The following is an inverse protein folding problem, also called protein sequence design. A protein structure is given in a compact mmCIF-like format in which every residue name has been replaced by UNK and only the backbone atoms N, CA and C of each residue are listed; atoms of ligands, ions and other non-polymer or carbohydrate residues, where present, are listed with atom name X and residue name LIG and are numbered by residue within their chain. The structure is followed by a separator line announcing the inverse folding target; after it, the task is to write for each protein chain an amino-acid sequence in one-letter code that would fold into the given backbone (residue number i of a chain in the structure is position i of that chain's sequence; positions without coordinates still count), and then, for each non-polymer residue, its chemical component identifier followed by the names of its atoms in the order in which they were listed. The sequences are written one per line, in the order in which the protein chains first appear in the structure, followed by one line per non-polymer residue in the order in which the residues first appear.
data_IF_261163986419
#
_entry.id   IF_261163986419
#
_cell.length_a   1.000
_cell.length_b   1.000
_cell.length_c   1.000
_cell.angle_alpha   90.00
_cell.angle_beta   90.00
_cell.angle_gamma   90.00
#
_symmetry.space_group_name_H-M   'P 1'
#
loop_
_entity.id
_entity.type
_entity.pdbx_description
1 polymer ?
#
# COMPACT_ATOMS: atom_id res chain seq x y z
N UNK A 1 25.13 6.44 -14.09
CA UNK A 1 24.60 5.28 -13.10
C UNK A 1 23.10 5.12 -13.03
N UNK A 2 22.49 4.30 -13.42
CA UNK A 2 20.79 4.56 -13.57
C UNK A 2 20.41 3.60 -12.27
N UNK A 3 19.81 4.56 -11.84
CA UNK A 3 18.92 3.75 -10.93
C UNK A 3 18.85 2.66 -10.65
N UNK A 4 17.92 2.16 -11.85
CA UNK A 4 17.06 1.33 -12.43
C UNK A 4 18.04 0.32 -13.03
N UNK A 5 19.34 -0.06 -12.95
CA UNK A 5 19.77 -1.06 -13.88
C UNK A 5 19.73 -2.51 -12.87
N UNK A 6 19.44 -2.21 -11.71
CA UNK A 6 19.90 -3.72 -11.12
C UNK A 6 18.42 -3.75 -10.73
N UNK A 7 17.59 -3.68 -10.72
CA UNK A 7 16.17 -3.91 -10.87
C UNK A 7 15.23 -4.70 -11.01
N UNK A 8 14.61 -6.06 -10.18
CA UNK A 8 14.05 -7.41 -10.43
C UNK A 8 12.89 -6.31 -10.84
N UNK A 9 12.25 -6.65 -11.93
CA UNK A 9 11.13 -6.52 -12.69
C UNK A 9 10.00 -7.45 -12.21
N UNK A 10 10.31 -8.48 -11.94
CA UNK A 10 9.54 -9.65 -11.86
C UNK A 10 8.77 -9.74 -10.00
N UNK A 11 10.29 -9.14 -9.46
CA UNK A 11 10.03 -8.85 -7.67
C UNK A 11 9.05 -7.92 -7.65
N UNK A 12 9.27 -6.48 -8.26
CA UNK A 12 8.64 -5.11 -8.47
C UNK A 12 6.81 -5.63 -8.50
N UNK A 13 6.71 -6.68 -9.65
CA UNK A 13 5.38 -6.50 -9.79
C UNK A 13 4.97 -7.46 -9.03
N UNK A 14 5.35 -8.63 -8.70
CA UNK A 14 4.98 -9.49 -7.70
C UNK A 14 4.79 -8.54 -6.18
N UNK A 15 5.31 -7.75 -6.02
CA UNK A 15 4.83 -7.00 -4.55
C UNK A 15 4.01 -5.81 -4.86
N UNK A 16 3.88 -5.33 -6.32
CA UNK A 16 2.68 -4.38 -6.37
C UNK A 16 1.31 -5.06 -6.49
N UNK A 17 1.10 -6.54 -7.13
CA UNK A 17 0.49 -7.67 -7.08
C UNK A 17 0.04 -7.58 -5.36
N UNK A 18 1.06 -8.14 -4.90
CA UNK A 18 0.48 -8.61 -3.46
C UNK A 18 0.24 -7.16 -2.59
N UNK A 19 0.35 -6.04 -3.35
CA UNK A 19 -0.37 -4.56 -1.91
C UNK A 19 -1.66 -4.56 -2.61
N UNK A 20 -2.11 -4.74 -3.88
CA UNK A 20 -3.12 -5.03 -4.17
C UNK A 20 -4.35 -6.34 -3.95
N UNK A 21 -3.93 -7.39 -3.45
CA UNK A 21 -4.47 -8.47 -2.54
C UNK A 21 -4.37 -8.22 -1.47
N UNK A 22 -3.75 -7.52 -0.70
CA UNK A 22 -3.75 -6.93 0.86
C UNK A 22 -4.79 -6.02 0.78
N UNK A 23 -4.85 -5.06 -0.07
CA UNK A 23 -5.89 -4.11 -0.11
C UNK A 23 -7.32 -4.44 -0.43
N UNK A 24 -6.94 -5.47 -1.36
CA UNK A 24 -8.59 -6.09 -1.63
C UNK A 24 -9.27 -6.91 -0.39
N UNK A 25 -8.36 -7.88 -0.04
CA UNK A 25 -8.91 -8.45 1.31
C UNK A 25 -9.35 -7.26 2.86
N UNK A 26 -8.00 -6.46 2.85
CA UNK A 26 -8.29 -5.47 4.03
C UNK A 26 -9.68 -4.57 4.39
N UNK A 27 -9.91 -4.25 2.86
CA UNK A 27 -11.18 -3.15 2.44
C UNK A 27 -12.32 -4.31 2.43
N UNK A 28 -12.58 -5.45 2.21
CA UNK A 28 -13.38 -6.55 1.95
C UNK A 28 -14.43 -6.38 3.16
N UNK A 29 -15.43 -7.09 3.22
CA UNK A 29 -16.59 -6.89 4.33
C UNK A 29 -16.53 -8.28 5.33
N UNK A 30 -15.20 -8.72 5.01
CA UNK A 30 -14.90 -9.74 5.99
C UNK A 30 -13.67 -9.25 6.60
N UNK A 31 -13.25 -8.15 6.68
CA UNK A 31 -12.12 -7.40 7.91
C UNK A 31 -12.85 -6.32 8.24
N UNK A 32 -11.93 -4.95 7.27
CA UNK A 32 -12.85 -4.00 7.70
C UNK A 32 -13.66 -3.17 6.80
N UNK A 33 -13.47 -3.19 5.76
CA UNK A 33 -14.60 -2.92 4.60
C UNK A 33 -15.91 -2.41 5.06
N UNK A 34 -16.71 -2.92 6.00
CA UNK A 34 -17.81 -1.87 6.70
C UNK A 34 -17.69 -1.06 7.70
N UNK A 35 -16.71 -1.03 8.52
CA UNK A 35 -15.78 -0.07 9.19
C UNK A 35 -15.44 1.04 8.31
N UNK A 36 -14.63 0.82 7.28
CA UNK A 36 -14.21 1.63 6.73
C UNK A 36 -15.19 2.45 6.01
N UNK A 37 -16.25 1.32 5.52
CA UNK A 37 -17.74 2.22 4.72
C UNK A 37 -18.38 3.04 6.08
N UNK A 38 -18.52 2.86 7.14
CA UNK A 38 -19.46 3.42 7.87
C UNK A 38 -18.21 5.09 8.13
N UNK A 39 -16.94 4.94 8.68
CA UNK A 39 -16.29 5.76 8.83
C UNK A 39 -16.23 6.82 7.43
N UNK A 40 -16.40 6.47 6.35
CA UNK A 40 -16.72 7.48 5.46
C UNK A 40 -17.87 7.80 4.91
N UNK A 41 -19.20 7.21 5.74
CA UNK A 41 -20.10 7.65 5.16
C UNK A 41 -20.84 6.63 4.11
N UNK A 42 -20.12 6.43 3.43
CA UNK A 42 -20.37 5.27 2.26
C UNK A 42 -21.70 4.23 1.95
N UNK A 43 -22.78 4.76 1.32
CA UNK A 43 -23.48 3.65 1.29
C UNK A 43 -22.85 2.01 -0.31
N UNK A 44 -23.72 1.30 -0.24
CA UNK A 44 -23.38 0.36 -1.77
C UNK A 44 -23.68 1.14 -3.00
N UNK A 45 -25.39 1.77 -2.55
CA UNK A 45 -24.92 2.68 -4.07
C UNK A 45 -24.61 3.34 -4.17
N UNK A 46 -23.49 4.09 -3.38
CA UNK A 46 -22.37 5.23 -3.24
C UNK A 46 -21.34 4.34 -4.76
N UNK A 47 -21.18 2.97 -3.62
CA UNK A 47 -19.88 2.23 -4.25
C UNK A 47 -20.21 1.79 -6.09
N UNK A 48 -21.54 1.37 -6.60
CA UNK A 48 -22.25 1.67 -7.58
C UNK A 48 -22.39 2.73 -8.33
N UNK A 49 -22.28 3.97 -8.12
CA UNK A 49 -21.90 5.32 -8.50
C UNK A 49 -20.88 5.58 -8.77
N UNK A 50 -19.48 5.05 -8.19
CA UNK A 50 -18.15 5.40 -8.51
C UNK A 50 -17.92 4.92 -9.79
N UNK A 51 -16.28 4.94 -9.96
CA UNK A 51 -15.69 4.38 -11.06
C UNK A 51 -16.15 2.53 -11.04
N UNK A 52 -15.78 2.59 -12.34
CA UNK A 52 -15.79 0.49 -12.24
C UNK A 52 -14.73 0.14 -11.42
N UNK A 53 -14.58 -0.92 -11.25
CA UNK A 53 -13.74 -1.84 -10.29
C UNK A 53 -12.98 -2.17 -10.91
N UNK A 54 -13.00 -2.65 -12.48
CA UNK A 54 -12.30 -3.27 -12.87
C UNK A 54 -11.12 -1.72 -13.11
N UNK A 55 -11.76 -0.16 -13.42
CA UNK A 55 -10.81 0.65 -13.28
C UNK A 55 -9.86 1.17 -12.51
N UNK A 56 -10.74 1.12 -11.33
CA UNK A 56 -10.08 1.16 -9.57
C UNK A 56 -8.85 -0.05 -9.30
N UNK A 57 -9.02 -1.35 -9.73
CA UNK A 57 -8.18 -1.81 -9.57
C UNK A 57 -6.66 -2.05 -10.44
N UNK A 58 -6.84 -1.23 -11.92
CA UNK A 58 -5.86 -0.93 -12.75
C UNK A 58 -5.03 0.42 -12.43
N UNK A 59 -5.54 1.35 -11.52
CA UNK A 59 -5.22 2.19 -11.07
C UNK A 59 -4.12 2.06 -9.93
N UNK A 60 -4.85 1.29 -8.51
CA UNK A 60 -4.29 0.46 -7.91
C UNK A 60 -2.79 -0.12 -7.96
N UNK A 61 -3.45 -1.04 -9.01
CA UNK A 61 -2.16 -1.59 -9.80
C UNK A 61 -0.61 -0.65 -10.35
N UNK A 62 -1.37 0.21 -10.74
CA UNK A 62 0.05 1.17 -11.38
C UNK A 62 0.47 1.66 -10.43
N UNK A 63 -0.05 2.45 -9.45
CA UNK A 63 0.50 3.33 -8.41
C UNK A 63 1.34 2.26 -7.53
N UNK A 64 0.43 1.06 -7.01
CA UNK A 64 1.59 0.36 -6.06
C UNK A 64 2.64 -0.17 -6.90
N UNK A 65 3.17 -0.45 -8.41
CA UNK A 65 3.96 -0.40 -9.11
C UNK A 65 5.01 0.56 -9.43
N UNK A 66 4.42 1.44 -8.93
CA UNK A 66 5.60 2.86 -8.99
C UNK A 66 6.29 2.85 -7.70
N UNK A 67 5.15 3.00 -6.37
CA UNK A 67 5.55 2.55 -5.05
C UNK A 67 6.89 1.86 -4.84
N UNK A 68 6.18 0.30 -5.56
CA UNK A 68 7.39 -0.70 -5.76
C UNK A 68 9.08 -0.57 -6.61
N UNK A 69 8.90 -0.10 -7.34
CA UNK A 69 9.71 0.52 -7.94
C UNK A 69 10.75 1.66 -7.57
N UNK A 70 9.87 2.16 -6.95
CA UNK A 70 10.82 3.29 -5.91
C UNK A 70 11.66 2.46 -5.16
N UNK A 71 10.96 1.90 -4.20
CA UNK A 71 11.57 1.03 -3.26
C UNK A 71 12.39 -0.40 -3.36
N UNK A 72 12.53 -0.67 -4.54
CA UNK A 72 13.43 -1.42 -5.10
C UNK A 72 14.59 -0.83 -5.53
N UNK A 73 14.79 0.74 -6.07
CA UNK A 73 15.86 1.65 -5.97
C UNK A 73 16.86 1.62 -4.57
N UNK A 74 16.47 1.71 -3.67
CA UNK A 74 16.83 1.46 -2.39
C UNK A 74 17.27 0.77 -1.79
N UNK A 75 17.15 -0.73 -2.56
CA UNK A 75 17.19 -1.86 -1.99
C UNK A 75 18.71 -2.47 -2.65
N UNK A 76 19.52 -3.04 -2.04
CA UNK A 76 20.56 -3.27 -2.61
C UNK A 76 20.79 -5.07 -2.91
N UNK A 77 22.10 -5.51 -3.08
CA UNK A 77 21.52 -7.06 -3.50
C UNK A 77 22.38 -7.65 -1.67
N UNK A 78 22.55 -6.84 -0.94
CA UNK A 78 22.74 -7.25 0.53
C UNK A 78 22.09 -7.21 1.41
N UNK A 79 21.13 -6.77 1.10
CA UNK A 79 19.74 -6.67 1.62
C UNK A 79 18.98 -8.13 1.71
N UNK A 80 18.15 -8.77 3.22
CA UNK A 80 17.52 -9.64 2.86
C UNK A 80 15.97 -9.07 3.15
N UNK A 81 14.83 -10.78 3.25
CA UNK A 81 13.89 -10.09 3.48
C UNK A 81 13.56 -9.09 4.69
N UNK A 82 14.04 -9.59 5.84
CA UNK A 82 14.15 -8.87 7.06
C UNK A 82 14.37 -7.38 7.23
N UNK A 83 15.53 -7.15 6.31
CA UNK A 83 16.12 -5.68 6.03
C UNK A 83 14.68 -5.10 5.18
N UNK A 84 14.27 -5.26 3.49
CA UNK A 84 13.87 -5.42 2.82
C UNK A 84 11.75 -4.86 3.96
N UNK A 85 11.88 -5.75 4.84
CA UNK A 85 10.21 -5.61 5.81
C UNK A 85 10.67 -4.49 6.50
N UNK A 86 11.83 -4.05 7.02
CA UNK A 86 11.71 -3.09 7.80
C UNK A 86 12.40 -1.66 7.61
N UNK A 87 12.57 -1.81 5.94
CA UNK A 87 12.55 -0.36 5.07
C UNK A 87 10.64 -0.26 4.87
N UNK A 88 9.94 -1.10 4.67
CA UNK A 88 8.69 -1.05 4.12
C UNK A 88 8.12 -0.35 5.29
N UNK A 89 8.37 -1.08 6.34
CA UNK A 89 7.72 -0.29 7.72
C UNK A 89 7.93 0.94 8.05
N UNK A 90 9.26 1.12 8.18
CA UNK A 90 9.73 2.48 7.57
C UNK A 90 8.86 3.79 7.57
N UNK A 91 9.30 3.05 6.07
CA UNK A 91 8.61 4.65 4.87
C UNK A 91 6.68 3.95 5.01
N UNK A 92 6.36 3.45 5.51
CA UNK A 92 4.86 3.31 6.30
C UNK A 92 4.72 3.94 7.07
N UNK A 93 5.49 3.80 8.35
CA UNK A 93 5.02 4.66 9.51
C UNK A 93 5.80 6.30 9.26
N UNK A 94 6.68 6.35 8.65
CA UNK A 94 7.35 7.64 8.66
C UNK A 94 7.21 8.76 7.84
N UNK A 95 6.63 8.33 6.67
CA UNK A 95 6.32 8.96 5.21
C UNK A 95 4.90 9.15 4.95
N UNK A 96 4.38 7.87 5.14
CA UNK A 96 2.59 7.74 4.66
C UNK A 96 1.87 7.87 5.51
N UNK A 97 2.14 7.18 6.87
CA UNK A 97 1.27 7.72 7.77
C UNK A 97 1.34 9.36 8.39
N UNK A 98 2.39 9.60 8.09
CA UNK A 98 2.67 11.06 8.94
C UNK A 98 1.89 11.86 7.74
N UNK A 99 2.01 11.51 6.73
CA UNK A 99 0.98 12.19 5.16
C UNK A 99 -0.07 12.30 5.54
N UNK A 100 -0.87 11.37 5.38
CA UNK A 100 -2.47 10.76 5.70
C UNK A 100 -2.86 11.37 7.53
N UNK A 101 -1.82 11.20 8.75
CA UNK A 101 -2.45 12.00 9.47
C UNK A 101 -2.73 13.30 9.68
N UNK A 102 -1.45 13.89 8.68
CA UNK A 102 -2.04 15.25 8.08
C UNK A 102 -3.66 15.72 7.89
N UNK A 103 -3.72 15.01 6.58
CA UNK A 103 -4.84 14.99 5.83
C UNK A 103 -6.06 15.07 6.75
N UNK A 104 -5.78 13.76 7.93
CA UNK A 104 -6.66 13.41 8.56
C UNK A 104 -6.93 14.92 9.73
N UNK A 105 -6.03 15.04 9.76
CA UNK A 105 -6.67 16.29 11.22
C UNK A 105 -7.60 17.82 10.07
N UNK A 106 -6.94 17.57 9.01
CA UNK A 106 -7.41 19.19 7.95
C UNK A 106 -8.76 18.84 7.70
N UNK A 107 -9.38 17.43 7.31
CA UNK A 107 -10.69 17.03 6.97
C UNK A 107 -11.73 16.43 7.78
N UNK A 108 -11.02 16.44 8.99
CA UNK A 108 -11.46 15.79 10.39
C UNK A 108 -12.09 14.40 10.19
N UNK A 109 -11.52 13.54 9.64
CA UNK A 109 -11.74 12.17 9.29
C UNK A 109 -11.73 11.86 11.05
N UNK A 110 -12.20 10.57 11.38
CA UNK A 110 -11.66 9.99 12.91
C UNK A 110 -10.12 8.99 12.85
N UNK A 111 -9.80 9.08 14.46
CA UNK A 111 -8.70 8.19 14.57
C UNK A 111 -9.07 6.69 14.05
N UNK A 112 -10.46 6.29 14.24
CA UNK A 112 -10.74 4.88 13.63
C UNK A 112 -10.06 4.86 11.98
N UNK A 113 -11.05 5.47 11.24
CA UNK A 113 -10.40 5.98 9.78
C UNK A 113 -9.05 6.37 9.76
N UNK A 114 -8.69 6.95 10.00
CA UNK A 114 -7.08 6.81 10.12
C UNK A 114 -6.22 5.63 10.30
N UNK A 115 -6.94 4.92 10.91
CA UNK A 115 -5.79 3.43 11.45
C UNK A 115 -6.56 2.25 10.89
N UNK A 116 -7.37 2.73 9.85
CA UNK A 116 -7.63 1.64 9.21
C UNK A 116 -6.68 1.83 7.85
N UNK A 117 -6.50 2.87 7.72
CA UNK A 117 -5.76 3.07 6.34
C UNK A 117 -3.90 2.84 6.70
N UNK A 118 -3.91 3.70 8.09
CA UNK A 118 -2.49 3.16 8.42
C UNK A 118 -2.24 1.63 8.51
N UNK A 119 -2.69 0.98 9.40
CA UNK A 119 -2.75 -0.07 9.18
C UNK A 119 -2.58 -0.63 7.91
N UNK A 120 -3.41 -1.07 6.88
CA UNK A 120 -3.62 -1.15 5.64
C UNK A 120 -1.95 -0.72 5.01
N UNK A 121 -1.70 0.21 5.11
CA UNK A 121 -0.20 0.98 4.45
C UNK A 121 1.27 0.24 5.12
N UNK A 122 0.89 0.31 6.18
CA UNK A 122 2.10 -1.11 7.59
C UNK A 122 2.11 -2.22 6.80
N UNK A 123 0.91 -2.81 6.49
CA UNK A 123 0.80 -4.48 6.67
C UNK A 123 1.58 -4.70 4.82
N UNK A 124 0.89 -3.76 4.04
CA UNK A 124 1.64 -3.96 2.46
C UNK A 124 3.01 -3.06 1.96
N UNK A 125 3.79 -2.04 2.50
CA UNK A 125 4.54 -1.57 2.56
C UNK A 125 5.95 -2.65 3.31
N UNK A 126 5.37 -3.51 4.41
CA UNK A 126 6.03 -4.11 4.65
C UNK A 126 6.03 -5.66 4.07
N UNK A 127 5.29 -5.82 3.54
CA UNK A 127 5.06 -7.01 2.45
C UNK A 127 5.91 -6.51 1.59
N UNK A 128 5.58 -5.40 0.56
CA UNK A 128 6.53 -5.20 -0.40
C UNK A 128 7.90 -5.38 -0.03
N UNK A 129 8.28 -4.56 0.68
CA UNK A 129 9.83 -4.45 1.55
C UNK A 129 10.40 -5.93 1.56
N UNK A 130 9.77 -6.81 1.99
CA UNK A 130 9.81 -8.38 2.14
C UNK A 130 10.26 -8.63 1.03
N UNK A 131 9.34 -8.74 0.07
CA UNK A 131 9.22 -9.20 -0.98
C UNK A 131 10.96 -8.85 -2.23
N UNK A 132 10.80 -7.75 -2.00
CA UNK A 132 12.17 -6.94 -2.64
C UNK A 132 12.99 -7.28 -2.65
N UNK A 133 13.38 -7.32 -0.53
CA UNK A 133 14.37 -7.73 -0.12
C UNK A 133 15.16 -8.67 -0.40
N UNK A 134 14.20 -9.95 -0.57
CA UNK A 134 14.67 -11.38 -0.62
C UNK A 134 14.88 -11.76 -1.92
N UNK A 135 14.11 -10.71 -2.83
CA UNK A 135 14.24 -11.82 -4.83
C UNK A 135 15.21 -10.48 -5.44
N UNK A 136 15.99 -10.44 -5.28
CA UNK A 136 17.47 -9.32 -5.97
C UNK A 136 17.02 -10.08 -7.53
#
# INVERSE_FOLDING_TARGET
MSLFQNINLWAVLIAAITKVIIGSFWYSPLILGKSWMHENGFTDEDFKKGHPIWLMALLSLFFAFVAASAMATFITPQWNMISGAGMGAIISIVWISTSKANTTIFENYSLKHYLIHAGYDFCSYTAMGAILGSWH
#
